data_IF_584596967733
#
_entry.id   IF_584596967733
#
_cell.length_a   1.000
_cell.length_b   1.000
_cell.length_c   1.000
_cell.angle_alpha   90.00
_cell.angle_beta   90.00
_cell.angle_gamma   90.00
#
_symmetry.space_group_name_H-M   'P 1'
#
loop_
_entity.id
_entity.type
_entity.pdbx_description
1 polymer ?
#
# COMPACT_ATOMS: atom_id res chain seq x y z
N UNK A 1 -1.29 3.16 14.32
CA UNK A 1 -1.70 2.69 13.03
C UNK A 1 -3.58 2.91 13.49
N UNK A 2 -4.40 2.99 12.11
CA UNK A 2 -5.56 2.53 11.87
C UNK A 2 -5.88 1.46 11.05
N UNK A 3 -5.21 0.95 10.14
CA UNK A 3 -5.85 0.40 9.51
C UNK A 3 -3.58 -0.58 9.21
N UNK A 4 -4.42 -1.98 9.73
CA UNK A 4 -2.68 -2.65 8.93
C UNK A 4 -3.67 -4.21 8.60
N UNK A 5 -2.64 -4.65 7.66
CA UNK A 5 -2.97 -5.63 6.70
C UNK A 5 -1.93 -6.38 6.31
N UNK A 6 -1.71 -8.09 5.73
CA UNK A 6 -0.94 -8.84 5.86
C UNK A 6 -1.20 -10.01 4.67
N UNK A 7 -0.26 -9.97 3.46
CA UNK A 7 -0.74 -11.01 2.78
C UNK A 7 0.54 -11.22 1.86
N UNK A 8 0.81 -11.72 0.33
CA UNK A 8 1.50 -12.11 -0.20
C UNK A 8 2.33 -11.12 -0.73
N UNK A 9 1.91 -9.56 -0.30
CA UNK A 9 2.87 -8.22 -0.70
C UNK A 9 3.58 -7.63 0.35
N UNK A 10 3.05 -8.64 1.96
CA UNK A 10 3.92 -8.07 3.22
C UNK A 10 3.19 -7.90 4.26
N UNK A 11 3.94 -7.31 5.11
CA UNK A 11 3.14 -6.54 5.70
C UNK A 11 2.91 -5.05 6.08
N UNK A 12 1.77 -4.23 5.91
CA UNK A 12 1.57 -2.55 5.31
C UNK A 12 0.81 -2.02 6.47
N UNK A 13 0.70 -0.89 6.34
CA UNK A 13 0.03 -0.20 7.78
C UNK A 13 -0.17 1.26 7.66
N UNK A 14 -1.37 1.89 8.07
CA UNK A 14 -1.52 3.25 7.68
C UNK A 14 -1.74 3.95 8.92
N UNK A 15 -1.23 4.78 9.10
CA UNK A 15 -1.43 5.70 10.60
C UNK A 15 -2.56 6.59 10.19
N UNK A 16 -3.01 7.23 11.33
CA UNK A 16 -4.07 8.68 11.60
C UNK A 16 -3.95 9.63 10.31
N UNK A 17 -2.26 9.79 10.06
CA UNK A 17 -2.74 11.32 9.14
C UNK A 17 -2.20 10.57 7.80
N UNK A 18 -2.39 9.33 7.53
CA UNK A 18 -2.84 8.69 6.18
C UNK A 18 -1.34 7.79 5.45
N UNK A 19 -0.10 8.18 6.74
CA UNK A 19 1.18 7.85 6.29
C UNK A 19 1.46 6.29 5.77
N UNK A 20 1.77 5.96 5.16
CA UNK A 20 1.77 4.30 4.80
C UNK A 20 2.82 3.79 5.09
N UNK A 21 3.24 2.84 5.63
CA UNK A 21 4.09 2.02 6.30
C UNK A 21 4.32 0.52 5.64
N UNK A 22 5.31 0.17 5.45
CA UNK A 22 6.22 -1.49 5.32
C UNK A 22 6.79 -1.76 6.35
N UNK A 23 6.22 -3.21 7.09
CA UNK A 23 7.46 -3.35 7.89
C UNK A 23 8.48 -4.15 7.09
N UNK A 24 9.71 -4.20 7.44
CA UNK A 24 10.41 -5.12 6.91
C UNK A 24 11.68 -5.67 7.70
N UNK A 25 12.56 -6.31 8.11
CA UNK A 25 13.77 -6.44 8.91
C UNK A 25 12.99 -5.80 10.31
N UNK A 26 12.26 -5.99 10.63
CA UNK A 26 11.85 -5.74 12.50
C UNK A 26 11.46 -4.63 12.52
N UNK A 27 11.24 -3.61 11.18
CA UNK A 27 10.85 -1.82 11.88
C UNK A 27 10.16 -1.48 10.40
N UNK A 28 9.16 -1.09 10.95
CA UNK A 28 8.43 -0.14 10.08
C UNK A 28 9.18 1.11 9.16
N UNK A 29 8.93 1.16 7.57
CA UNK A 29 9.20 2.21 6.92
C UNK A 29 8.48 2.51 6.44
N UNK A 30 9.01 4.47 5.65
CA UNK A 30 7.53 4.67 5.37
C UNK A 30 7.81 4.40 3.72
N UNK A 31 6.10 4.75 3.41
CA UNK A 31 6.33 4.49 1.92
C UNK A 31 5.59 5.92 1.36
N UNK A 32 6.19 6.56 0.41
CA UNK A 32 5.76 8.05 -0.21
C UNK A 32 4.51 7.86 -0.77
N UNK A 33 3.38 7.90 0.33
CA UNK A 33 2.20 7.96 -0.55
C UNK A 33 1.07 8.13 0.35
N UNK A 34 0.10 8.88 0.40
CA UNK A 34 -0.92 9.16 1.34
C UNK A 34 -2.29 8.44 0.80
N UNK A 35 -2.57 7.35 1.56
CA UNK A 35 -3.96 6.42 1.86
C UNK A 35 -4.30 6.42 3.12
N UNK A 36 -5.86 6.43 2.95
CA UNK A 36 -6.39 5.89 4.34
C UNK A 36 -6.46 4.40 4.37
N UNK A 37 -6.45 3.66 3.52
CA UNK A 37 -6.66 2.28 3.72
C UNK A 37 -5.32 1.47 2.79
N UNK A 38 -4.93 0.20 3.06
CA UNK A 38 -3.72 -0.35 1.91
C UNK A 38 -4.58 -1.94 2.28
N UNK A 39 -4.04 -2.78 1.25
CA UNK A 39 -4.40 -4.40 1.36
C UNK A 39 -3.09 -4.78 0.64
N UNK A 40 -2.21 -6.15 1.21
CA UNK A 40 -1.37 -6.80 0.93
C UNK A 40 -1.90 -8.35 0.28
N UNK A 41 -3.37 -8.65 -0.04
CA UNK A 41 -3.91 -9.53 -0.39
C UNK A 41 -3.12 -10.07 -1.29
N UNK A 42 -3.32 -9.15 -2.23
CA UNK A 42 -2.73 -9.96 -4.17
C UNK A 42 -1.49 -10.40 -4.26
N UNK A 43 -0.81 -10.90 -5.24
CA UNK A 43 0.34 -11.35 -5.73
C UNK A 43 1.41 -10.39 -5.90
N UNK A 44 1.97 -10.18 -4.35
CA UNK A 44 2.88 -9.00 -4.13
C UNK A 44 2.62 -7.58 -4.74
N UNK A 45 1.68 -7.43 -5.45
CA UNK A 45 1.00 -5.86 -5.58
C UNK A 45 0.19 -5.57 -4.07
N UNK A 46 0.65 -4.25 -4.06
CA UNK A 46 0.18 -3.29 -2.97
C UNK A 46 -0.86 -2.71 -3.09
N UNK A 47 -2.20 -2.50 -3.07
CA UNK A 47 -3.27 -1.68 -3.41
C UNK A 47 -3.59 -0.46 -2.18
N UNK A 48 -4.24 0.03 -2.59
CA UNK A 48 -5.24 1.12 -1.68
C UNK A 48 -5.54 2.16 -1.91
N UNK A 49 -6.22 3.37 -0.91
CA UNK A 49 -7.16 4.23 -1.70
C UNK A 49 -6.52 5.29 -0.98
N UNK A 50 -6.78 6.88 -1.41
CA UNK A 50 -6.97 8.17 -0.25
C UNK A 50 -8.20 8.28 0.18
N UNK A 51 -7.59 9.75 0.86
CA UNK A 51 -8.91 10.30 1.43
C UNK A 51 -10.26 10.55 0.90
N UNK A 52 -9.63 11.33 -0.16
CA UNK A 52 -10.66 11.12 -1.63
C UNK A 52 -10.99 9.79 -2.51
N UNK A 53 -10.84 9.04 -1.97
CA UNK A 53 -11.64 7.64 -2.55
C UNK A 53 -10.84 7.33 -4.24
N UNK A 54 -9.42 8.18 -4.19
CA UNK A 54 -8.74 7.87 -5.52
C UNK A 54 -8.61 6.40 -5.29
N UNK A 55 -8.00 5.44 -6.31
CA UNK A 55 -7.15 4.25 -6.32
C UNK A 55 -5.66 3.97 -6.92
N UNK A 56 -5.07 3.34 -6.22
CA UNK A 56 -3.82 3.43 -6.28
C UNK A 56 -3.42 1.69 -6.20
N UNK A 57 -2.47 1.48 -7.28
CA UNK A 57 -1.78 0.12 -7.24
C UNK A 57 -0.31 0.27 -7.14
N UNK A 58 0.62 -0.71 -6.51
CA UNK A 58 1.72 -0.78 -6.63
C UNK A 58 2.63 -2.24 -7.56
N UNK A 59 2.92 -2.44 -8.47
CA UNK A 59 3.65 -2.92 -8.68
C UNK A 59 4.44 -4.29 -8.62
N UNK A 60 4.47 -5.82 -8.30
CA UNK A 60 5.43 -6.33 -7.55
C UNK A 60 6.98 -6.36 -7.42
N UNK A 61 6.84 -5.76 -9.20
CA UNK A 61 8.73 -5.25 -8.99
C UNK A 61 8.91 -4.15 -8.17
N UNK A 62 8.39 -3.28 -8.20
CA UNK A 62 8.39 -2.43 -7.38
C UNK A 62 8.03 -2.40 -6.10
N UNK A 63 7.31 -2.99 -5.72
CA UNK A 63 7.02 -3.94 -3.78
C UNK A 63 8.39 -4.06 -3.59
N UNK A 64 9.02 -5.29 -4.30
CA UNK A 64 10.25 -6.18 -4.10
C UNK A 64 11.27 -5.21 -4.27
N UNK A 65 11.48 -4.04 -5.37
CA UNK A 65 13.02 -3.40 -5.24
C UNK A 65 13.06 -3.05 -3.79
N UNK A 66 13.98 -3.40 -3.70
CA UNK A 66 14.84 -2.82 -2.16
C UNK A 66 14.82 -1.59 -1.81
N UNK A 67 15.25 -1.00 -0.81
CA UNK A 67 14.66 0.91 -0.23
C UNK A 67 15.53 1.75 -1.37
N UNK A 68 14.55 1.60 -2.46
CA UNK A 68 14.53 2.93 -3.08
C UNK A 68 13.68 3.72 -3.38
N UNK A 69 14.29 5.08 -3.67
CA UNK A 69 13.64 5.98 -2.89
C UNK A 69 12.21 6.68 -3.81
N UNK A 70 12.02 6.00 -5.40
CA UNK A 70 11.20 5.71 -6.26
C UNK A 70 10.45 4.19 -5.95
N UNK A 71 8.65 4.86 -5.97
CA UNK A 71 7.17 4.03 -5.62
C UNK A 71 6.57 4.41 -6.83
N UNK A 72 6.76 3.66 -7.91
CA UNK A 72 5.54 4.38 -9.24
C UNK A 72 4.33 3.40 -8.88
N UNK A 73 3.50 4.73 -8.56
CA UNK A 73 2.08 4.00 -8.27
C UNK A 73 1.34 4.45 -9.31
N UNK A 74 0.64 3.73 -9.75
CA UNK A 74 -0.29 3.68 -10.96
C UNK A 74 -1.89 4.30 -10.10
N UNK A 75 -2.67 5.12 -10.38
CA UNK A 75 -3.64 5.80 -10.57
C UNK A 75 -4.94 4.86 -11.72
N UNK A 76 -5.94 4.10 -10.56
CA UNK A 76 -6.97 3.75 -11.33
C UNK A 76 -7.56 4.04 -11.42
N UNK A 77 -8.50 4.46 -12.91
CA UNK A 77 -9.84 5.19 -12.92
C UNK A 77 -11.03 4.76 -12.11
N UNK A 78 -12.04 5.95 -11.43
CA UNK A 78 -12.72 5.51 -10.50
C UNK A 78 -12.37 5.85 -9.40
N UNK A 79 -13.40 5.60 -7.95
CA UNK A 79 -13.65 5.80 -6.75
C UNK A 79 -13.79 4.28 -5.80
N UNK A 80 -13.14 4.41 -4.87
CA UNK A 80 -13.81 3.59 -4.04
C UNK A 80 -13.00 3.66 -2.37
N UNK A 81 -14.19 3.75 -1.41
CA UNK A 81 -13.46 3.58 -0.29
C UNK A 81 -13.02 2.63 0.40
N UNK A 82 -12.78 1.58 -0.42
CA UNK A 82 -12.31 0.30 0.62
C UNK A 82 -11.93 -0.38 -1.02
N UNK A 83 -10.56 -0.97 -0.87
CA UNK A 83 -9.81 -1.82 -1.68
C UNK A 83 -8.78 -2.49 -1.68
N UNK A 84 -9.10 -4.49 -1.45
CA UNK A 84 -8.80 -5.24 -1.28
C UNK A 84 -8.65 -6.30 -2.61
N UNK A 85 -7.53 -7.01 -2.57
CA UNK A 85 -6.67 -7.50 -3.84
C UNK A 85 -6.99 -9.32 -2.90
N UNK A 86 -6.92 -10.20 -4.05
CA UNK A 86 -6.47 -11.75 -3.77
C UNK A 86 -5.74 -12.48 -4.69
N UNK A 87 -5.45 -13.56 -4.58
CA UNK A 87 -4.77 -14.35 -5.42
C UNK A 87 -5.83 -14.41 -7.23
#
# INVERSE_FOLDING_TARGET
>A
MKHFTVGPAGELAVNLSNSVFKFQSGQFSSIPVTLKQVDAGGDQIIVGVTPLDDIFCLSKDANNIGPTSSFPWVQLSGKLKYYSCGP
#
